data_IF_883251493020
#
_entry.id   IF_883251493020
#
_cell.length_a   1.000
_cell.length_b   1.000
_cell.length_c   1.000
_cell.angle_alpha   90.00
_cell.angle_beta   90.00
_cell.angle_gamma   90.00
#
_symmetry.space_group_name_H-M   'P 1'
#
loop_
_entity.id
_entity.type
_entity.pdbx_description
1 polymer ?
#
# COMPACT_ATOMS: atom_id res chain seq x y z
N UNK A 1 6.84 -22.22 -27.62
CA UNK A 1 7.85 -20.95 -26.87
C UNK A 1 6.49 -20.73 -26.31
N UNK A 2 6.12 -20.34 -24.79
CA UNK A 2 5.00 -19.62 -24.63
C UNK A 2 4.94 -17.99 -24.99
N UNK A 3 4.15 -16.87 -25.40
CA UNK A 3 4.28 -15.88 -25.69
C UNK A 3 4.33 -15.07 -24.62
N UNK A 4 4.45 -14.08 -24.74
CA UNK A 4 4.58 -13.07 -23.71
C UNK A 4 3.45 -12.02 -23.85
N UNK A 5 2.94 -11.89 -23.01
CA UNK A 5 1.00 -11.03 -23.52
C UNK A 5 1.69 -9.86 -22.12
N UNK A 6 1.30 -8.51 -22.76
CA UNK A 6 1.49 -7.50 -22.00
C UNK A 6 0.07 -6.95 -21.20
N UNK A 7 0.16 -6.23 -20.00
CA UNK A 7 -1.03 -6.02 -19.13
C UNK A 7 -0.90 -5.12 -18.99
N UNK A 8 -2.44 -4.28 -18.96
CA UNK A 8 -2.00 -2.71 -18.26
C UNK A 8 -2.31 -3.10 -16.69
N UNK A 9 -1.64 -2.45 -15.95
CA UNK A 9 -1.73 -2.87 -14.39
C UNK A 9 -3.21 -2.99 -13.82
N UNK A 10 -4.25 -2.65 -13.96
CA UNK A 10 -5.54 -2.41 -13.75
C UNK A 10 -6.17 -3.65 -14.52
N UNK A 11 -5.70 -4.28 -15.25
CA UNK A 11 -6.33 -5.37 -15.35
C UNK A 11 -5.65 -6.96 -14.90
N UNK A 12 -4.48 -6.63 -14.48
CA UNK A 12 -4.18 -8.07 -13.74
C UNK A 12 -3.63 -7.43 -11.83
N UNK A 13 -4.20 -6.53 -11.19
CA UNK A 13 -4.67 -6.23 -10.06
C UNK A 13 -6.11 -5.62 -9.60
N UNK A 14 -6.15 -5.49 -8.06
CA UNK A 14 -7.57 -4.50 -7.91
C UNK A 14 -6.71 -3.58 -7.24
N UNK A 15 -7.88 -2.20 -7.54
CA UNK A 15 -7.06 -1.22 -6.55
C UNK A 15 -7.92 -0.52 -5.80
N UNK A 16 -7.77 -0.59 -4.73
CA UNK A 16 -8.55 -0.06 -3.09
C UNK A 16 -8.75 0.81 -2.32
N UNK A 17 -8.18 1.90 -3.52
CA UNK A 17 -8.27 3.37 -3.03
C UNK A 17 -9.31 3.93 -2.69
N UNK A 18 -10.69 3.31 -2.62
CA UNK A 18 -11.30 4.05 -2.21
C UNK A 18 -11.88 3.41 -0.71
N UNK A 19 -11.02 3.20 -0.17
CA UNK A 19 -11.22 2.31 0.85
C UNK A 19 -10.30 3.17 1.92
N UNK A 20 -9.53 4.23 1.39
CA UNK A 20 -8.97 4.78 2.13
C UNK A 20 -9.34 5.91 3.18
N UNK A 21 -9.17 5.82 3.98
CA UNK A 21 -9.67 6.77 5.03
C UNK A 21 -8.32 7.72 5.75
N UNK A 22 -8.16 8.88 5.63
CA UNK A 22 -7.13 9.92 5.98
C UNK A 22 -7.23 10.25 7.42
N UNK A 23 -6.80 10.43 8.52
CA UNK A 23 -6.88 10.53 9.86
C UNK A 23 -5.13 11.61 9.52
N UNK A 24 -5.49 13.20 10.26
CA UNK A 24 -4.73 14.04 10.77
C UNK A 24 -4.15 13.54 11.69
N UNK A 25 -2.85 14.59 12.10
CA UNK A 25 -1.92 13.82 12.97
C UNK A 25 -3.11 14.30 14.44
N UNK A 26 -4.00 14.88 14.42
CA UNK A 26 -4.54 15.16 15.52
C UNK A 26 -5.64 14.17 16.29
N UNK A 27 -5.94 13.74 15.12
CA UNK A 27 -6.73 12.34 14.95
C UNK A 27 -6.35 10.67 15.57
N UNK A 28 -5.46 11.10 15.08
CA UNK A 28 -4.06 10.05 15.26
C UNK A 28 -3.81 10.04 16.96
N UNK A 29 -3.88 11.12 17.82
CA UNK A 29 -3.08 11.23 18.83
C UNK A 29 -4.36 10.79 19.73
N UNK A 30 -5.44 11.01 19.36
CA UNK A 30 -6.59 10.78 19.81
C UNK A 30 -6.95 9.69 20.18
N UNK A 31 -6.82 8.64 19.10
CA UNK A 31 -6.63 7.35 18.68
C UNK A 31 -5.30 6.47 19.07
N UNK A 32 -4.84 6.87 20.13
CA UNK A 32 -3.59 5.81 20.29
C UNK A 32 -3.49 4.31 20.61
N UNK A 33 -2.88 3.25 19.96
CA UNK A 33 -3.34 1.89 19.84
C UNK A 33 -2.18 0.72 19.64
N UNK A 34 -2.83 0.06 18.87
CA UNK A 34 -1.45 -1.32 18.08
C UNK A 34 -1.48 -1.68 16.98
N UNK A 35 -2.41 -0.85 15.99
CA UNK A 35 -2.55 -1.38 14.67
C UNK A 35 -1.71 0.04 13.71
N UNK A 36 -0.86 -0.69 12.88
CA UNK A 36 -0.37 0.26 12.09
C UNK A 36 -0.52 1.33 11.03
N UNK A 37 -0.74 2.66 11.59
CA UNK A 37 -0.92 3.26 10.41
C UNK A 37 -0.24 3.89 9.06
N UNK A 38 -0.12 3.29 8.40
CA UNK A 38 0.49 3.64 7.20
C UNK A 38 0.28 4.60 5.92
N UNK A 39 1.84 5.38 5.76
CA UNK A 39 1.11 6.39 4.57
C UNK A 39 2.32 6.34 3.43
N UNK A 40 3.08 7.14 2.84
CA UNK A 40 3.95 6.65 1.47
C UNK A 40 4.93 5.55 1.48
N UNK A 41 5.66 6.40 2.65
CA UNK A 41 6.76 5.43 3.20
C UNK A 41 6.59 4.67 4.16
N UNK A 42 5.85 3.81 4.31
CA UNK A 42 5.24 2.55 5.45
C UNK A 42 4.85 3.75 6.70
N UNK A 43 5.08 2.80 7.97
CA UNK A 43 3.85 3.15 9.27
C UNK A 43 4.90 4.34 9.42
N UNK A 44 3.65 4.90 10.21
CA UNK A 44 3.88 6.89 10.48
C UNK A 44 3.43 6.83 11.67
N UNK A 45 2.73 5.94 12.14
CA UNK A 45 2.08 5.58 13.24
C UNK A 45 1.07 4.53 13.89
N UNK A 46 0.84 4.69 15.34
CA UNK A 46 -0.17 3.61 15.51
C UNK A 46 -1.05 3.83 16.33
N UNK A 47 -2.62 3.05 15.82
CA UNK A 47 -3.66 3.44 16.27
C UNK A 47 -4.72 2.28 16.31
N UNK A 48 -6.12 2.43 17.35
CA UNK A 48 -6.37 1.70 18.04
C UNK A 48 -7.35 1.06 17.12
N UNK A 49 -7.72 1.53 15.78
CA UNK A 49 -8.80 0.59 14.89
C UNK A 49 -7.82 0.21 13.48
N UNK A 50 -8.41 -0.88 12.98
CA UNK A 50 -8.14 -1.16 11.36
C UNK A 50 -9.11 -1.15 10.12
N UNK A 51 -8.50 -0.44 8.85
CA UNK A 51 -9.47 -0.68 7.86
C UNK A 51 -9.10 -2.15 6.99
N UNK A 52 -8.25 -2.48 6.75
CA UNK A 52 -7.73 -3.49 6.53
C UNK A 52 -7.48 -4.79 7.37
N UNK A 53 -7.61 -6.14 6.88
CA UNK A 53 -7.13 -7.11 7.30
C UNK A 53 -6.43 -8.50 6.31
N UNK A 54 -5.15 -8.70 5.79
CA UNK A 54 -4.83 -9.84 5.15
C UNK A 54 -3.69 -9.01 4.46
N UNK A 55 -3.05 -9.36 3.13
CA UNK A 55 -1.60 -9.20 2.39
C UNK A 55 -2.00 -8.13 1.36
N UNK A 56 -1.68 -6.96 1.45
CA UNK A 56 -1.88 -6.21 0.17
C UNK A 56 -0.45 -5.21 -0.22
N UNK A 57 -0.32 -4.92 -1.35
CA UNK A 57 0.77 -3.98 -1.81
C UNK A 57 0.33 -2.82 -1.12
N UNK A 58 1.21 -2.11 -0.91
CA UNK A 58 1.07 -0.73 -0.72
C UNK A 58 1.97 0.16 -1.28
N UNK A 59 1.67 1.22 -2.28
CA UNK A 59 2.30 1.82 -3.44
C UNK A 59 2.41 3.51 -3.15
N UNK A 60 3.43 3.88 -2.58
CA UNK A 60 3.56 5.56 -2.46
C UNK A 60 3.24 6.31 -3.76
N UNK A 61 1.84 7.03 -3.14
CA UNK A 61 0.99 7.85 -4.33
C UNK A 61 2.23 9.06 -4.59
N UNK A 62 2.83 9.95 -3.51
CA UNK A 62 3.42 10.87 -3.45
C UNK A 62 4.42 10.61 -2.63
N UNK A 63 5.31 11.91 -2.35
CA UNK A 63 6.87 11.86 -1.77
C UNK A 63 8.17 11.87 -2.18
N UNK A 64 8.94 12.16 -1.14
CA UNK A 64 10.22 12.48 -2.15
C UNK A 64 11.09 11.28 -2.44
N UNK A 65 10.61 10.18 -1.91
CA UNK A 65 11.41 9.40 -2.13
C UNK A 65 10.80 8.61 -3.74
N UNK A 66 9.71 8.84 -4.33
CA UNK A 66 9.25 8.82 -5.50
C UNK A 66 10.46 9.57 -6.27
N UNK A 67 10.80 10.64 -6.28
CA UNK A 67 12.00 11.58 -7.16
C UNK A 67 13.26 10.74 -6.42
N UNK A 68 13.38 11.01 -5.22
CA UNK A 68 15.03 10.28 -4.90
C UNK A 68 15.53 9.05 -5.09
N UNK A 69 14.38 7.61 -5.47
CA UNK A 69 14.83 6.55 -5.35
C UNK A 69 15.63 5.97 -4.40
N UNK A 70 15.42 6.39 -3.31
CA UNK A 70 16.32 6.06 -1.88
C UNK A 70 15.97 5.26 -1.08
N UNK A 71 14.85 4.91 -0.87
CA UNK A 71 13.79 4.04 -0.72
C UNK A 71 12.77 3.01 -1.21
N UNK A 72 12.17 1.88 -1.07
CA UNK A 72 11.58 1.20 -1.81
C UNK A 72 10.08 1.86 -1.98
N UNK A 73 9.40 1.98 -3.28
CA UNK A 73 7.79 2.82 -3.25
C UNK A 73 6.82 2.51 -2.82
N UNK A 74 7.28 0.69 -2.63
CA UNK A 74 6.75 -0.59 -2.54
C UNK A 74 6.31 -1.18 -1.70
N UNK A 75 6.20 -1.40 -0.66
CA UNK A 75 5.80 -2.75 0.36
C UNK A 75 4.96 -3.25 0.29
N UNK A 76 4.54 -4.86 1.42
CA UNK A 76 3.93 -5.58 1.72
C UNK A 76 3.50 -5.37 3.20
N UNK A 77 1.92 -5.02 3.18
CA UNK A 77 1.27 -5.01 4.30
C UNK A 77 0.78 -5.95 4.82
N UNK A 78 0.72 -6.30 6.04
CA UNK A 78 0.55 -7.72 6.37
C UNK A 78 -0.50 -7.76 7.90
N UNK A 79 -1.09 -8.38 7.73
CA UNK A 79 -2.52 -8.49 9.14
C UNK A 79 -2.94 -6.97 9.13
N UNK A 80 -3.87 -6.34 10.50
CA UNK A 80 -4.73 -5.58 10.51
C UNK A 80 -3.77 -4.07 10.70
N UNK A 81 -4.36 -3.35 9.72
CA UNK A 81 -3.72 -2.05 9.92
C UNK A 81 -4.36 -1.23 8.96
N UNK A 82 -4.59 0.10 9.29
CA UNK A 82 -4.89 1.56 8.62
C UNK A 82 -3.77 1.86 7.34
N UNK A 83 -4.58 2.74 6.51
CA UNK A 83 -3.78 3.19 5.51
C UNK A 83 -4.52 4.22 5.51
N UNK A 84 -3.08 5.83 4.87
CA UNK A 84 -3.81 7.24 4.56
C UNK A 84 -3.82 7.37 3.29
N UNK A 85 -4.56 8.23 2.42
CA UNK A 85 -4.67 8.35 0.86
C UNK A 85 -3.54 8.86 0.16
N UNK A 86 -2.21 8.75 0.97
CA UNK A 86 -0.86 8.83 0.41
C UNK A 86 -0.10 7.37 0.02
N UNK A 87 -0.96 6.05 0.06
CA UNK A 87 -0.95 5.20 -0.61
C UNK A 87 -2.03 4.74 -1.21
N UNK A 88 -1.30 3.68 -2.51
CA UNK A 88 -2.49 3.54 -3.30
C UNK A 88 -2.15 1.87 -2.64
N UNK A 89 -3.36 1.29 -2.78
CA UNK A 89 -3.42 -0.19 -2.27
C UNK A 89 -3.90 -0.70 -3.15
N UNK A 90 -2.83 -2.14 -3.00
CA UNK A 90 -3.34 -2.81 -4.58
C UNK A 90 -3.35 -4.16 -3.55
N UNK A 91 -4.80 -5.07 -4.87
CA UNK A 91 -4.71 -6.75 -4.11
C UNK A 91 -4.41 -7.16 -5.28
N UNK A 92 -3.93 -8.42 -5.52
CA UNK A 92 -4.22 -9.49 -6.07
C UNK A 92 -5.84 -10.02 -6.66
N UNK A 93 -5.76 -10.02 -8.36
CA UNK A 93 -6.83 -10.54 -8.57
C UNK A 93 -6.85 -11.87 -9.13
N UNK A 94 -5.98 -12.64 -8.62
CA UNK A 94 -5.81 -14.16 -9.18
C UNK A 94 -4.73 -14.03 -10.28
N UNK A 95 -4.38 -12.97 -10.87
CA UNK A 95 -3.58 -13.50 -12.71
C UNK A 95 -2.52 -12.95 -12.27
N UNK A 96 -2.13 -11.84 -10.94
CA UNK A 96 -0.04 -11.40 -10.46
C UNK A 96 -0.39 -11.75 -9.21
N UNK A 97 0.60 -12.31 -8.84
CA UNK A 97 1.18 -12.29 -7.34
C UNK A 97 1.86 -11.18 -6.74
N UNK A 98 1.16 -10.23 -6.16
CA UNK A 98 1.56 -8.80 -5.65
C UNK A 98 2.73 -8.94 -5.03
N UNK A 99 3.45 -10.02 -4.58
CA UNK A 99 5.20 -10.63 -4.27
C UNK A 99 5.84 -9.78 -5.75
N UNK A 100 5.80 -10.53 -6.65
CA UNK A 100 5.86 -10.23 -8.24
C UNK A 100 5.93 -9.06 -7.97
N UNK A 101 4.86 -8.04 -8.26
CA UNK A 101 4.89 -7.06 -8.56
C UNK A 101 5.38 -5.78 -7.34
N UNK A 102 5.75 -6.33 -6.83
CA UNK A 102 6.42 -5.38 -5.64
C UNK A 102 8.10 -5.49 -6.12
N UNK A 103 8.25 -6.58 -6.47
CA UNK A 103 9.86 -7.02 -6.90
C UNK A 103 10.10 -6.11 -8.05
N UNK A 104 9.45 -5.56 -9.02
CA UNK A 104 9.28 -4.86 -10.20
C UNK A 104 9.14 -3.69 -10.15
N UNK A 105 7.99 -2.98 -9.26
CA UNK A 105 7.56 -1.79 -9.10
C UNK A 105 8.79 -1.10 -7.78
N UNK A 106 9.37 -1.61 -7.32
CA UNK A 106 10.61 -1.43 -6.78
C UNK A 106 11.65 -0.96 -6.86
N UNK A 107 11.99 -1.12 -8.38
CA UNK A 107 13.19 -0.61 -8.91
C UNK A 107 13.03 0.35 -9.66
#
# INVERSE_FOLDING_TARGET
MEEWKEYRLGEVVNILDYKRIPLSSAERKTREGGFPYYGAQGIIDYIDDYIFDGTYLLIAEDGENLKSKKQDIAQLAHGKYWVNNHAHIVESNGICDIRYLCSLVSR
#
